data_IF_057341020042
#
_entry.id   IF_057341020042
#
_cell.length_a   1.000
_cell.length_b   1.000
_cell.length_c   1.000
_cell.angle_alpha   90.00
_cell.angle_beta   90.00
_cell.angle_gamma   90.00
#
_symmetry.space_group_name_H-M   'P 1'
#
loop_
_entity.id
_entity.type
_entity.pdbx_description
1 polymer ?
#
# COMPACT_ATOMS: atom_id res chain seq x y z
N UNK A 1 -5.79 -27.25 13.37
CA UNK A 1 -6.91 -26.54 12.95
C UNK A 1 -6.76 -25.21 13.88
N UNK A 2 -7.03 -23.97 13.51
CA UNK A 2 -7.10 -22.77 14.16
C UNK A 2 -7.73 -23.03 15.68
N UNK A 3 -7.21 -22.14 16.58
CA UNK A 3 -8.44 -22.26 18.03
C UNK A 3 -10.00 -21.40 17.09
N UNK A 4 -10.77 -22.54 17.82
CA UNK A 4 -12.47 -21.84 17.53
C UNK A 4 -12.74 -20.62 17.91
N UNK A 5 -12.26 -20.03 18.94
CA UNK A 5 -11.96 -18.54 19.04
C UNK A 5 -11.46 -17.06 18.63
N UNK A 6 -10.92 -17.77 17.45
CA UNK A 6 -10.63 -16.54 16.43
C UNK A 6 -11.26 -16.36 14.71
N UNK A 7 -12.38 -17.56 14.97
CA UNK A 7 -13.35 -17.41 13.69
C UNK A 7 -13.94 -16.13 13.80
N UNK A 8 -14.68 -15.54 14.64
CA UNK A 8 -15.85 -14.33 14.70
C UNK A 8 -14.60 -13.17 14.13
N UNK A 9 -13.15 -13.01 15.05
CA UNK A 9 -12.20 -12.03 14.49
C UNK A 9 -12.15 -12.45 12.72
N UNK A 10 -11.58 -13.76 11.91
CA UNK A 10 -11.14 -13.93 11.08
C UNK A 10 -12.32 -13.49 9.86
N UNK A 11 -13.75 -13.80 10.47
CA UNK A 11 -15.04 -13.46 9.80
C UNK A 11 -14.93 -11.68 9.61
N UNK A 12 -14.52 -11.25 10.61
CA UNK A 12 -14.93 -9.56 10.93
C UNK A 12 -14.01 -9.18 9.56
N UNK A 13 -12.14 -9.94 9.80
CA UNK A 13 -11.50 -8.96 8.91
C UNK A 13 -11.62 -9.49 7.92
N UNK A 14 -12.10 -10.30 7.17
CA UNK A 14 -12.24 -11.09 5.68
C UNK A 14 -13.90 -10.11 5.17
N UNK A 15 -14.51 -9.73 5.98
CA UNK A 15 -15.82 -9.03 6.01
C UNK A 15 -15.33 -7.15 5.65
N UNK A 16 -14.01 -6.54 6.68
CA UNK A 16 -13.82 -5.24 6.09
C UNK A 16 -12.84 -5.55 4.84
N UNK A 17 -12.70 -6.42 4.60
CA UNK A 17 -12.15 -6.66 2.93
C UNK A 17 -12.98 -7.28 2.34
N UNK A 18 -13.13 -6.49 1.15
CA UNK A 18 -14.20 -7.06 0.50
C UNK A 18 -13.39 -8.65 -0.57
N UNK A 19 -13.88 -9.24 -1.02
CA UNK A 19 -13.24 -10.42 -1.50
C UNK A 19 -12.62 -9.91 -2.81
N UNK A 20 -13.01 -8.99 -4.12
CA UNK A 20 -12.09 -8.78 -4.49
C UNK A 20 -10.71 -8.27 -4.13
N UNK A 21 -10.59 -7.52 -3.60
CA UNK A 21 -8.98 -7.11 -2.68
C UNK A 21 -8.71 -8.09 -1.87
N UNK A 22 -9.27 -9.49 -1.57
CA UNK A 22 -8.38 -10.39 -0.88
C UNK A 22 -8.06 -11.23 -2.33
N UNK A 23 -8.69 -11.29 -3.22
CA UNK A 23 -8.27 -12.00 -4.42
C UNK A 23 -7.13 -11.05 -5.36
N UNK A 24 -6.88 -10.11 -5.54
CA UNK A 24 -6.02 -9.17 -5.72
C UNK A 24 -4.57 -8.87 -5.07
N UNK A 25 -4.53 -9.23 -4.05
CA UNK A 25 -3.32 -9.22 -3.06
C UNK A 25 -2.65 -10.05 -2.57
N UNK A 26 -3.54 -11.90 -3.19
CA UNK A 26 -3.17 -12.72 -3.34
C UNK A 26 -1.99 -13.01 -4.47
N UNK A 27 -2.09 -12.10 -5.64
CA UNK A 27 -1.78 -12.26 -7.07
C UNK A 27 -0.33 -11.48 -6.36
N UNK A 28 -0.67 -10.34 -5.50
CA UNK A 28 0.62 -9.57 -5.22
C UNK A 28 1.83 -10.52 -4.54
N UNK A 29 3.36 -10.29 -5.22
CA UNK A 29 4.72 -11.03 -3.67
C UNK A 29 4.97 -10.09 -3.26
N UNK A 30 5.06 -8.84 -3.16
CA UNK A 30 5.06 -7.83 -2.60
C UNK A 30 4.41 -7.35 -1.45
N UNK A 31 5.11 -7.44 0.05
CA UNK A 31 4.60 -6.76 1.06
C UNK A 31 3.95 -5.51 0.88
N UNK A 32 5.12 -4.67 0.15
CA UNK A 32 4.76 -3.16 -0.48
C UNK A 32 3.54 -3.00 -0.71
N UNK A 33 3.69 -3.88 -2.12
CA UNK A 33 2.41 -3.67 -3.37
C UNK A 33 0.69 -3.56 -2.36
N UNK A 34 1.07 -5.06 -1.48
CA UNK A 34 -0.16 -5.42 -0.77
C UNK A 34 -0.60 -3.99 0.07
N UNK A 35 0.10 -3.41 1.06
CA UNK A 35 -0.10 -2.40 1.75
C UNK A 35 0.18 -0.72 0.89
N UNK A 36 0.31 -0.61 0.06
CA UNK A 36 0.05 0.57 -1.00
C UNK A 36 -1.15 0.03 -1.43
N UNK A 37 -1.90 -1.42 -1.96
CA UNK A 37 -3.11 -1.64 -2.37
C UNK A 37 -4.23 -0.90 -1.17
N UNK A 38 -3.91 -1.65 -0.01
CA UNK A 38 -4.58 -1.43 1.45
C UNK A 38 -5.05 0.11 1.57
N UNK A 39 -3.80 0.91 1.16
CA UNK A 39 -3.77 2.33 1.20
C UNK A 39 -4.72 3.52 0.40
N UNK A 40 -4.34 2.59 -1.30
CA UNK A 40 -4.70 3.14 -2.31
C UNK A 40 -6.67 3.16 -1.76
N UNK A 41 -7.10 2.07 -1.40
CA UNK A 41 -8.47 1.17 -1.24
C UNK A 41 -9.15 2.19 0.06
N UNK A 42 -8.45 2.23 0.96
CA UNK A 42 -9.05 3.33 1.85
C UNK A 42 -9.66 4.91 1.72
N UNK A 43 -8.96 5.36 0.50
CA UNK A 43 -8.78 6.33 0.06
C UNK A 43 -9.27 6.70 -1.24
N UNK A 44 -9.93 5.49 -1.85
CA UNK A 44 -10.51 5.23 -3.60
C UNK A 44 -11.27 5.87 -3.45
N UNK A 45 -12.50 6.80 -2.73
CA UNK A 45 -13.34 7.31 -2.65
C UNK A 45 -13.09 8.87 -2.83
N UNK A 46 -11.45 9.47 -2.88
CA UNK A 46 -10.57 10.67 -2.49
C UNK A 46 -10.31 10.92 -4.00
N UNK A 47 -9.97 9.73 -4.61
CA UNK A 47 -9.50 9.83 -5.79
C UNK A 47 -8.37 10.70 -6.07
N UNK A 48 -7.56 11.60 -5.11
CA UNK A 48 -5.98 11.72 -5.08
C UNK A 48 -5.69 11.94 -4.04
N UNK A 49 -4.19 11.55 -3.48
CA UNK A 49 -3.60 12.17 -1.77
C UNK A 49 -2.32 12.73 -2.01
N UNK A 50 -1.95 13.63 -1.72
CA UNK A 50 -0.96 14.16 -1.03
C UNK A 50 -0.32 13.06 0.12
N UNK A 51 0.67 12.30 -0.19
CA UNK A 51 1.60 11.83 1.10
C UNK A 51 2.65 12.19 0.97
N UNK A 52 3.39 12.24 2.21
CA UNK A 52 4.85 12.75 2.03
C UNK A 52 5.89 11.33 1.94
N UNK A 53 6.80 11.04 1.46
CA UNK A 53 7.95 9.80 1.69
C UNK A 53 7.79 8.85 3.48
N UNK A 54 7.66 10.34 3.90
CA UNK A 54 8.30 9.34 5.52
C UNK A 54 7.28 8.81 5.82
N UNK A 55 5.66 9.67 5.87
CA UNK A 55 4.43 8.61 6.19
C UNK A 55 4.35 7.84 5.75
N UNK A 56 4.52 7.35 4.31
CA UNK A 56 5.00 5.95 3.15
C UNK A 56 5.81 4.85 4.23
N UNK A 57 6.69 5.44 4.80
CA UNK A 57 8.12 4.96 5.39
C UNK A 57 7.32 4.20 6.89
N UNK A 58 6.63 5.04 7.82
CA UNK A 58 6.17 4.68 8.65
C UNK A 58 5.10 3.80 8.28
N UNK A 59 3.70 3.94 7.59
CA UNK A 59 2.92 2.72 6.85
C UNK A 59 3.55 1.77 6.26
N UNK A 60 4.35 1.60 5.75
CA UNK A 60 5.01 0.35 5.47
C UNK A 60 6.16 -0.44 6.49
N UNK A 61 6.16 0.36 7.94
CA UNK A 61 7.16 0.16 8.46
C UNK A 61 8.48 -0.10 8.43
N UNK A 62 9.43 1.08 7.49
CA UNK A 62 10.58 0.70 6.28
C UNK A 62 11.58 0.97 7.24
N UNK A 63 11.63 2.23 8.29
CA UNK A 63 12.39 2.61 8.99
C UNK A 63 13.20 3.43 8.47
N UNK A 64 14.70 3.18 8.78
CA UNK A 64 15.98 4.03 7.98
C UNK A 64 16.14 3.16 6.87
N UNK A 65 15.10 2.10 6.19
CA UNK A 65 15.41 1.61 4.79
C UNK A 65 15.47 2.78 3.88
N UNK A 66 15.89 2.64 2.53
CA UNK A 66 16.41 2.74 1.11
C UNK A 66 16.14 4.70 1.66
N UNK A 67 17.21 5.18 2.50
CA UNK A 67 17.24 6.38 2.65
C UNK A 67 17.37 7.46 2.07
N UNK A 68 17.62 7.19 0.59
CA UNK A 68 17.59 7.92 0.03
C UNK A 68 16.04 7.82 -1.06
N UNK A 69 15.39 9.01 -1.49
CA UNK A 69 14.57 8.73 -2.28
C UNK A 69 14.28 8.38 -3.75
N UNK A 70 15.53 8.09 -4.37
CA UNK A 70 15.89 7.07 -5.24
C UNK A 70 15.62 5.93 -5.34
N UNK A 71 16.02 5.40 -4.11
CA UNK A 71 16.37 3.74 -3.97
C UNK A 71 14.72 3.60 -3.52
N UNK A 72 14.21 4.40 -2.89
CA UNK A 72 12.52 4.49 -1.89
C UNK A 72 11.85 3.99 -3.02
N UNK A 73 11.93 4.87 -4.57
CA UNK A 73 11.06 4.76 -5.64
C UNK A 73 11.42 3.69 -6.39
N UNK A 74 12.39 3.52 -6.56
CA UNK A 74 13.03 1.95 -7.59
C UNK A 74 12.46 0.99 -6.70
N UNK A 75 12.50 0.39 -5.07
CA UNK A 75 12.59 -0.50 -4.64
C UNK A 75 11.48 -0.85 -4.27
N UNK A 76 10.36 0.07 -3.78
CA UNK A 76 9.24 0.44 -2.90
C UNK A 76 8.09 0.83 -3.80
N UNK A 77 8.23 2.06 -4.26
CA UNK A 77 7.12 2.87 -5.10
C UNK A 77 6.74 2.14 -6.17
N UNK A 78 7.80 2.05 -7.05
CA UNK A 78 7.68 1.89 -8.59
C UNK A 78 7.06 0.11 -8.34
N UNK A 79 7.74 -0.83 -7.89
CA UNK A 79 7.31 -2.54 -7.93
C UNK A 79 5.90 -2.17 -6.97
N UNK A 80 5.39 -1.84 -6.07
CA UNK A 80 4.79 -1.91 -5.72
C UNK A 80 3.18 -1.51 -6.41
N UNK A 81 3.17 -0.05 -7.51
CA UNK A 81 2.32 0.32 -7.94
C UNK A 81 2.05 -0.53 -9.46
N UNK A 82 3.37 -0.87 -10.15
CA UNK A 82 3.45 -1.61 -10.93
C UNK A 82 2.35 -3.37 -10.63
N UNK A 83 2.77 -4.09 -9.56
CA UNK A 83 1.93 -4.77 -9.21
C UNK A 83 0.61 -4.97 -9.18
N UNK A 84 0.27 -3.47 -8.47
CA UNK A 84 -1.29 -3.01 -8.39
C UNK A 84 -1.69 -2.99 -10.06
N UNK A 85 -1.49 -2.31 -10.57
CA UNK A 85 -2.04 -2.04 -11.99
C UNK A 85 -1.94 -3.27 -13.19
N UNK A 86 -1.20 -4.23 -12.47
CA UNK A 86 -1.21 -5.51 -13.28
C UNK A 86 -2.06 -6.74 -12.44
N UNK A 87 -2.70 -7.05 -11.42
CA UNK A 87 -3.23 -7.59 -10.62
C UNK A 87 -4.56 -7.20 -10.19
N UNK A 88 -4.58 -5.95 -9.94
CA UNK A 88 -5.86 -5.57 -9.81
C UNK A 88 -6.50 -4.71 -10.59
N UNK A 89 -8.36 -4.66 -10.53
CA UNK A 89 -8.99 -3.50 -11.51
C UNK A 89 -8.87 -2.48 -11.30
N UNK A 90 -7.85 -1.38 -10.38
CA UNK A 90 -7.69 0.15 -10.27
C UNK A 90 -6.48 -0.18 -11.02
N UNK A 91 -6.27 1.40 -11.72
CA UNK A 91 -5.05 1.73 -12.34
C UNK A 91 -4.55 2.93 -11.30
N UNK A 92 -3.01 2.86 -11.04
CA UNK A 92 -2.37 4.07 -10.15
C UNK A 92 -1.43 4.73 -10.72
N UNK A 93 -1.49 5.88 -10.53
CA UNK A 93 -0.21 6.67 -11.21
C UNK A 93 -0.04 7.74 -9.74
N UNK A 94 1.56 7.68 -10.22
CA UNK A 94 2.36 8.90 -8.78
C UNK A 94 2.49 10.08 -9.36
N UNK A 95 2.88 10.90 -8.95
CA UNK A 95 3.41 11.91 -9.53
C UNK A 95 5.11 12.41 -8.45
N UNK A 96 5.79 13.17 -8.51
CA UNK A 96 6.76 13.73 -7.78
C UNK A 96 5.80 15.41 -7.71
N UNK A 97 5.49 16.19 -6.15
CA UNK A 97 5.59 17.16 -5.96
C UNK A 97 7.19 17.28 -5.16
N UNK A 98 7.93 18.62 -5.55
CA UNK A 98 8.38 18.95 -5.15
C UNK A 98 8.43 20.30 -4.17
N UNK A 99 8.45 19.64 -2.69
CA UNK A 99 8.32 20.53 -1.40
C UNK A 99 9.96 21.71 -1.78
N UNK A 100 9.67 22.97 -1.97
CA UNK A 100 10.78 23.49 -1.97
C UNK A 100 12.06 23.53 -0.84
N UNK A 101 13.29 23.08 -0.54
CA UNK A 101 14.21 22.76 0.21
C UNK A 101 13.18 23.19 1.16
N UNK A 102 12.95 22.54 2.15
CA UNK A 102 12.94 21.88 3.60
C UNK A 102 12.01 22.73 4.49
N UNK A 103 10.91 22.74 4.65
CA UNK A 103 10.52 23.00 6.22
C UNK A 103 9.76 22.18 6.74
N UNK A 104 10.39 21.59 7.96
CA UNK A 104 9.96 20.90 9.17
C UNK A 104 9.02 20.24 9.27
#
# INVERSE_FOLDING_TARGET
SPPKDMLPYLTELTKQFTKYALVDVAKMDSTHAIRMYELIMQWESVGRREISIDELREWFQLQDKYPSIKDFKLRVLDPAIAQINEHSPIMVGWTQKKTGRKIT
#
